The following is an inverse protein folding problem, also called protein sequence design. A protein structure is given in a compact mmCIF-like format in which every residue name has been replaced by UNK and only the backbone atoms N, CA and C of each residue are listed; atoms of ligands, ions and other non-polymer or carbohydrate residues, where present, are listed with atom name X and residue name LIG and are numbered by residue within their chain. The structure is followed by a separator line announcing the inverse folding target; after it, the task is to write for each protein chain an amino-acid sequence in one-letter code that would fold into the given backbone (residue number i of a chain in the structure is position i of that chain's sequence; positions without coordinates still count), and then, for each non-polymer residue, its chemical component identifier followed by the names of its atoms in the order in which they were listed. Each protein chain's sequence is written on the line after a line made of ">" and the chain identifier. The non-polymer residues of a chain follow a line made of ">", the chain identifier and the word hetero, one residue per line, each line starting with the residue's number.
data_IF_946472161412
#
_entry.id   IF_946472161412
#
_cell.length_a   1.000
_cell.length_b   1.000
_cell.length_c   1.000
_cell.angle_alpha   90.00
_cell.angle_beta   90.00
_cell.angle_gamma   90.00
#
_symmetry.space_group_name_H-M   'P 1'
#
loop_
_entity.id
_entity.type
_entity.pdbx_description
1 polymer ?
#
# COMPACT_ATOMS: atom_id res chain seq x y z
N UNK A 1 4.92 -36.59 -16.85
CA UNK A 1 5.94 -35.26 -17.58
C UNK A 1 7.23 -36.05 -17.07
N UNK A 2 7.83 -36.19 -18.06
CA UNK A 2 9.51 -36.67 -17.78
C UNK A 2 10.30 -35.57 -17.67
N UNK A 3 11.60 -35.61 -17.04
CA UNK A 3 12.07 -34.05 -16.73
C UNK A 3 12.98 -33.79 -18.68
N UNK A 4 13.11 -34.49 -19.40
CA UNK A 4 13.42 -34.01 -20.63
C UNK A 4 12.29 -33.58 -21.49
N UNK A 5 11.16 -34.40 -21.01
CA UNK A 5 9.72 -33.26 -21.78
C UNK A 5 9.62 -32.35 -21.55
N UNK A 6 10.39 -31.72 -20.20
CA UNK A 6 10.18 -30.32 -20.08
C UNK A 6 11.17 -29.30 -20.38
N UNK A 7 11.76 -30.05 -20.81
CA UNK A 7 13.19 -29.03 -21.29
C UNK A 7 13.61 -29.22 -23.03
N UNK A 8 12.81 -30.05 -23.50
CA UNK A 8 12.01 -30.57 -25.40
C UNK A 8 11.18 -28.99 -25.39
N UNK A 9 11.74 -28.45 -26.82
CA UNK A 9 11.32 -27.48 -27.46
C UNK A 9 9.78 -28.13 -27.30
N UNK A 10 8.33 -27.31 -27.26
CA UNK A 10 7.21 -27.82 -27.38
C UNK A 10 6.81 -28.13 -28.76
N UNK A 11 6.49 -29.42 -29.55
CA UNK A 11 5.93 -28.95 -31.22
C UNK A 11 4.58 -28.34 -31.25
N UNK A 12 4.62 -27.23 -30.78
CA UNK A 12 2.99 -26.81 -30.72
C UNK A 12 2.73 -26.61 -32.17
N UNK A 13 3.67 -25.76 -32.81
CA UNK A 13 3.61 -24.87 -34.28
C UNK A 13 4.94 -24.43 -35.26
N UNK A 14 4.94 -24.85 -36.19
CA UNK A 14 5.96 -24.95 -37.31
C UNK A 14 5.88 -23.21 -37.28
N UNK A 15 7.64 -22.54 -37.40
CA UNK A 15 8.33 -21.43 -37.33
C UNK A 15 8.08 -20.70 -36.36
N UNK A 16 7.11 -20.78 -34.92
CA UNK A 16 7.87 -20.08 -33.82
C UNK A 16 9.06 -20.83 -33.10
N UNK A 17 9.86 -19.83 -32.37
CA UNK A 17 10.67 -20.22 -31.69
C UNK A 17 10.09 -20.83 -30.04
N UNK A 18 10.18 -22.17 -30.53
CA UNK A 18 9.64 -23.52 -29.66
C UNK A 18 10.10 -23.33 -28.22
N UNK A 19 9.12 -22.51 -27.13
CA UNK A 19 9.08 -22.06 -26.07
C UNK A 19 9.40 -23.67 -24.98
N UNK A 20 10.41 -24.06 -24.43
CA UNK A 20 10.03 -25.27 -23.67
C UNK A 20 8.84 -25.43 -22.45
N UNK A 21 8.52 -26.27 -22.03
CA UNK A 21 7.48 -26.68 -21.11
C UNK A 21 8.14 -25.67 -19.68
N UNK A 22 9.12 -25.98 -19.26
CA UNK A 22 9.33 -24.97 -18.38
C UNK A 22 9.78 -23.06 -18.43
N UNK A 23 9.76 -23.32 -19.78
CA UNK A 23 9.71 -21.37 -20.40
C UNK A 23 8.43 -20.91 -20.20
N UNK A 24 6.95 -21.82 -20.89
CA UNK A 24 6.09 -21.58 -21.21
C UNK A 24 5.25 -21.75 -19.46
N UNK A 25 5.63 -22.11 -18.67
CA UNK A 25 5.35 -22.44 -17.29
C UNK A 25 5.40 -21.32 -16.09
N UNK A 26 6.52 -20.69 -16.38
CA UNK A 26 7.06 -19.18 -15.93
C UNK A 26 5.94 -18.28 -15.44
N UNK A 27 4.82 -18.57 -16.12
CA UNK A 27 3.28 -17.54 -15.82
C UNK A 27 2.83 -18.49 -14.79
N UNK A 28 2.86 -19.20 -14.51
CA UNK A 28 1.83 -19.98 -13.03
C UNK A 28 2.99 -20.38 -12.35
N UNK A 29 2.97 -19.81 -10.89
CA UNK A 29 4.03 -20.75 -9.83
C UNK A 29 3.63 -21.97 -9.49
N UNK A 30 2.67 -22.60 -9.75
CA UNK A 30 2.16 -24.22 -9.14
C UNK A 30 2.83 -25.19 -10.81
N UNK A 31 2.76 -24.38 -11.54
CA UNK A 31 3.23 -25.49 -12.85
C UNK A 31 4.98 -25.32 -13.18
N UNK A 32 5.55 -24.01 -12.65
CA UNK A 32 7.03 -23.58 -12.37
C UNK A 32 7.35 -24.77 -11.67
N UNK A 33 6.70 -24.82 -10.39
CA UNK A 33 7.82 -25.57 -9.24
C UNK A 33 7.51 -26.71 -9.75
N UNK A 34 6.02 -27.36 -10.04
CA UNK A 34 6.11 -28.78 -10.50
C UNK A 34 7.17 -29.30 -11.56
N UNK A 35 7.50 -28.16 -12.21
CA UNK A 35 8.36 -28.50 -13.60
C UNK A 35 10.08 -28.48 -12.93
N UNK A 36 9.96 -27.51 -12.04
CA UNK A 36 11.40 -26.75 -11.48
C UNK A 36 11.93 -28.57 -10.64
N UNK A 37 11.17 -28.69 -9.29
CA UNK A 37 11.72 -29.98 -9.11
C UNK A 37 11.92 -30.96 -9.60
N UNK A 38 11.59 -30.85 -10.30
CA UNK A 38 11.20 -32.62 -11.53
C UNK A 38 13.19 -32.56 -11.96
N UNK A 39 13.78 -31.24 -12.50
CA UNK A 39 14.75 -30.57 -12.94
C UNK A 39 16.08 -30.26 -12.36
N UNK A 40 15.47 -29.83 -11.66
CA UNK A 40 16.62 -29.02 -10.54
C UNK A 40 17.48 -29.49 -10.34
N UNK A 41 18.01 -31.01 -9.82
CA UNK A 41 18.70 -32.25 -9.68
C UNK A 41 19.41 -32.54 -10.25
N UNK A 42 19.08 -32.05 -11.69
CA UNK A 42 20.02 -33.33 -12.69
C UNK A 42 20.65 -32.06 -12.97
N UNK A 43 22.00 -32.18 -12.54
CA UNK A 43 23.07 -31.04 -13.22
C UNK A 43 23.40 -30.98 -14.20
N UNK A 44 23.63 -32.12 -15.10
CA UNK A 44 23.69 -31.79 -16.33
C UNK A 44 22.70 -31.08 -17.17
N UNK A 45 22.12 -30.59 -16.58
CA UNK A 45 20.94 -29.89 -17.68
C UNK A 45 22.00 -28.39 -17.38
N UNK A 46 21.71 -27.08 -18.50
CA UNK A 46 22.26 -25.81 -18.59
C UNK A 46 21.21 -25.32 -18.58
N UNK A 47 20.44 -25.19 -17.02
CA UNK A 47 18.92 -24.13 -17.12
C UNK A 47 19.39 -22.90 -17.68
N UNK A 48 20.30 -22.41 -17.35
CA UNK A 48 20.89 -21.03 -17.19
C UNK A 48 20.79 -20.55 -18.68
N UNK A 49 21.25 -21.62 -19.72
CA UNK A 49 20.96 -21.35 -21.07
C UNK A 49 19.51 -21.37 -21.89
N UNK A 50 18.77 -21.58 -21.19
CA UNK A 50 16.88 -22.02 -21.31
C UNK A 50 16.49 -21.05 -20.55
N UNK A 51 16.67 -20.58 -19.93
CA UNK A 51 15.57 -19.77 -18.86
C UNK A 51 16.55 -17.99 -19.20
N UNK A 52 15.71 -17.21 -20.34
CA UNK A 52 16.37 -15.95 -20.69
C UNK A 52 15.92 -14.76 -19.29
N UNK A 53 16.44 -13.73 -19.54
CA UNK A 53 16.11 -12.52 -18.60
C UNK A 53 14.33 -12.59 -18.64
N UNK A 54 13.83 -12.39 -19.72
CA UNK A 54 12.65 -12.46 -19.77
C UNK A 54 11.62 -13.92 -18.51
N UNK A 55 11.70 -14.90 -18.77
CA UNK A 55 11.88 -15.54 -18.04
C UNK A 55 12.06 -15.76 -16.63
N UNK A 56 13.06 -15.32 -15.92
CA UNK A 56 13.70 -15.08 -14.66
C UNK A 56 12.66 -13.56 -14.39
N UNK A 57 12.30 -12.56 -14.92
CA UNK A 57 10.99 -10.95 -14.60
C UNK A 57 9.77 -12.35 -14.57
N UNK A 58 9.54 -12.77 -14.68
CA UNK A 58 7.95 -13.30 -14.85
C UNK A 58 8.32 -14.24 -13.45
N UNK A 59 9.14 -15.28 -13.26
CA UNK A 59 9.55 -16.69 -12.18
C UNK A 59 9.50 -15.25 -10.60
N UNK A 60 10.31 -14.20 -10.96
CA UNK A 60 10.25 -13.04 -9.22
C UNK A 60 8.41 -12.73 -9.09
N UNK A 61 7.62 -13.09 -10.20
CA UNK A 61 6.26 -12.54 -9.35
C UNK A 61 5.42 -13.50 -8.56
N UNK A 62 6.42 -14.65 -8.38
CA UNK A 62 6.02 -15.89 -7.21
C UNK A 62 7.47 -16.48 -6.49
N UNK A 63 8.83 -15.75 -6.33
CA UNK A 63 9.64 -16.21 -5.66
C UNK A 63 9.40 -15.75 -4.21
N UNK A 64 10.12 -16.62 -3.76
CA UNK A 64 10.65 -16.55 -2.19
C UNK A 64 11.94 -16.60 -2.27
N UNK A 65 12.58 -16.47 -1.10
CA UNK A 65 14.19 -16.47 -1.10
C UNK A 65 14.86 -17.81 -0.52
N UNK A 66 13.63 -18.83 -0.44
CA UNK A 66 14.05 -20.25 -0.82
C UNK A 66 14.48 -20.71 -2.17
N UNK A 67 12.86 -20.31 -2.80
CA UNK A 67 13.50 -20.38 -4.53
C UNK A 67 14.57 -19.46 -5.31
N UNK A 68 14.75 -18.51 -4.61
CA UNK A 68 15.75 -17.30 -4.92
C UNK A 68 17.13 -18.34 -5.05
N UNK A 69 17.35 -18.75 -4.01
CA UNK A 69 18.78 -19.47 -3.13
C UNK A 69 19.11 -21.02 -4.61
N UNK A 70 17.72 -21.78 -4.34
CA UNK A 70 17.61 -22.53 -5.45
C UNK A 70 18.20 -22.67 -6.62
N UNK A 71 17.70 -21.65 -7.47
CA UNK A 71 17.76 -21.16 -8.70
C UNK A 71 19.23 -20.41 -8.55
N UNK A 72 19.97 -20.11 -8.15
CA UNK A 72 21.00 -19.56 -7.64
C UNK A 72 22.41 -20.78 -7.57
N UNK A 73 21.76 -21.84 -6.72
CA UNK A 73 22.44 -22.92 -6.97
C UNK A 73 22.80 -23.38 -8.36
N UNK A 74 21.54 -23.32 -9.44
CA UNK A 74 21.66 -24.23 -10.66
C UNK A 74 22.15 -23.03 -11.54
N UNK A 75 23.25 -21.85 -10.91
CA UNK A 75 23.34 -20.28 -11.87
C UNK A 75 22.67 -19.70 -12.34
N UNK A 76 21.44 -19.66 -12.13
CA UNK A 76 20.17 -18.60 -12.46
C UNK A 76 20.16 -17.48 -11.53
N UNK A 77 20.56 -16.45 -11.55
CA UNK A 77 21.05 -15.14 -10.45
C UNK A 77 19.75 -14.29 -11.01
N UNK A 78 18.30 -14.55 -10.32
CA UNK A 78 17.44 -13.75 -10.11
C UNK A 78 17.86 -12.08 -9.75
N UNK A 79 18.49 -11.43 -9.61
CA UNK A 79 19.19 -10.43 -8.60
C UNK A 79 19.39 -9.49 -9.99
N UNK A 80 20.57 -10.63 -10.93
CA UNK A 80 20.96 -10.09 -12.05
C UNK A 80 19.94 -9.73 -13.06
N UNK A 81 18.49 -10.34 -13.23
CA UNK A 81 17.53 -10.01 -14.04
C UNK A 81 16.47 -8.86 -13.19
N UNK A 82 16.61 -8.40 -11.86
CA UNK A 82 15.85 -7.59 -11.81
C UNK A 82 16.92 -6.03 -11.43
N UNK A 83 17.93 -6.33 -11.72
CA UNK A 83 19.35 -5.62 -11.68
C UNK A 83 19.38 -4.79 -13.24
N UNK A 84 19.11 -6.15 -14.32
CA UNK A 84 18.89 -5.41 -15.99
C UNK A 84 17.36 -5.16 -16.35
N UNK A 85 16.52 -5.41 -15.62
CA UNK A 85 15.18 -4.24 -15.91
C UNK A 85 14.39 -4.35 -14.51
N UNK A 86 15.30 -3.39 -13.74
CA UNK A 86 15.01 -2.98 -12.15
C UNK A 86 12.91 -2.84 -12.59
N UNK A 87 12.35 -1.15 -13.14
CA UNK A 87 11.42 -0.97 -13.91
C UNK A 87 9.99 -2.27 -13.69
N UNK A 88 10.66 -3.06 -14.63
CA UNK A 88 9.72 -4.36 -15.23
C UNK A 88 9.80 -5.22 -14.05
N UNK A 89 10.97 -5.53 -12.93
CA UNK A 89 10.85 -6.65 -12.44
C UNK A 89 10.15 -6.63 -10.90
N UNK A 90 10.39 -5.04 -10.42
CA UNK A 90 9.85 -4.24 -8.94
C UNK A 90 7.98 -4.39 -9.41
N UNK A 91 7.64 -3.99 -10.41
CA UNK A 91 6.11 -3.63 -11.05
C UNK A 91 5.56 -5.04 -10.37
N UNK A 92 6.47 -6.25 -11.68
CA UNK A 92 5.86 -7.33 -12.06
C UNK A 92 5.95 -8.22 -10.41
N UNK A 93 6.78 -7.67 -9.58
CA UNK A 93 6.88 -8.55 -8.17
C UNK A 93 5.33 -7.88 -7.66
N UNK A 94 5.61 -6.46 -6.96
CA UNK A 94 4.50 -5.91 -6.82
C UNK A 94 3.33 -6.12 -6.87
N UNK A 95 2.69 -6.19 -8.32
CA UNK A 95 1.02 -6.58 -8.72
C UNK A 95 1.00 -8.22 -8.18
N UNK A 96 1.55 -9.04 -8.66
CA UNK A 96 1.20 -10.30 -8.43
C UNK A 96 1.89 -11.09 -7.57
N UNK A 97 2.71 -11.20 -6.53
CA UNK A 97 3.62 -11.63 -6.15
C UNK A 97 2.54 -11.53 -4.39
N UNK A 98 1.47 -12.41 -4.00
CA UNK A 98 1.00 -12.29 -3.20
C UNK A 98 1.39 -11.91 -1.81
N UNK A 99 2.83 -12.29 -1.20
CA UNK A 99 3.82 -12.08 -0.57
C UNK A 99 5.33 -11.92 -0.33
N UNK A 100 5.79 -11.25 -0.95
CA UNK A 100 6.79 -10.91 -1.62
C UNK A 100 7.86 -10.49 -0.06
N UNK A 101 7.60 -10.92 1.31
CA UNK A 101 8.23 -10.01 1.81
C UNK A 101 9.82 -10.60 2.08
N UNK A 102 9.77 -11.99 2.13
CA UNK A 102 11.18 -12.93 2.03
C UNK A 102 11.80 -12.49 0.70
N UNK A 103 11.69 -12.51 -0.48
CA UNK A 103 12.19 -12.25 -1.90
C UNK A 103 12.51 -10.82 -1.58
N UNK A 104 11.69 -9.67 -1.06
CA UNK A 104 11.88 -8.58 -1.19
C UNK A 104 13.35 -8.14 0.02
N UNK A 105 13.31 -8.94 0.97
CA UNK A 105 14.42 -9.01 2.09
C UNK A 105 15.91 -9.60 1.60
N UNK A 106 15.91 -10.46 0.52
CA UNK A 106 16.51 -11.00 -0.32
C UNK A 106 17.16 -10.07 -1.55
N UNK A 107 16.50 -9.64 -2.07
CA UNK A 107 16.90 -8.03 -3.46
C UNK A 107 17.39 -7.34 -2.71
N UNK A 108 16.94 -6.92 -0.97
CA UNK A 108 17.60 -5.82 0.00
C UNK A 108 19.25 -6.21 0.33
N UNK A 109 19.52 -7.20 0.60
CA UNK A 109 20.79 -8.08 0.84
C UNK A 109 21.65 -7.74 -0.60
N UNK A 110 21.07 -8.21 -1.87
CA UNK A 110 21.62 -8.04 -2.96
C UNK A 110 21.38 -6.52 -3.79
N UNK A 111 21.93 -5.43 -2.31
CA UNK A 111 21.89 -4.30 -2.29
C UNK A 111 20.25 -3.51 -3.47
N UNK A 112 19.65 -4.09 -3.79
CA UNK A 112 19.15 -3.82 -4.95
C UNK A 112 17.53 -3.25 -4.21
N UNK A 113 17.53 -1.81 -4.69
CA UNK A 113 16.35 -1.26 -4.25
C UNK A 113 14.72 -1.45 -5.31
N UNK A 114 13.73 -0.68 -5.05
CA UNK A 114 12.42 -0.01 -5.86
C UNK A 114 12.84 1.14 -6.39
N UNK A 115 12.85 1.27 -7.64
CA UNK A 115 13.11 2.73 -8.30
C UNK A 115 12.39 3.47 -7.68
N UNK A 116 12.58 4.67 -7.71
CA UNK A 116 11.90 5.82 -7.40
C UNK A 116 10.85 6.56 -8.61
N UNK A 117 9.27 6.93 -7.60
CA UNK A 117 7.94 7.69 -8.76
C UNK A 117 8.22 8.43 -10.06
N UNK A 118 9.59 8.65 -10.38
CA UNK A 118 9.94 9.69 -11.28
C UNK A 118 9.52 9.49 -12.38
N UNK A 119 8.80 7.92 -12.77
CA UNK A 119 8.66 7.50 -14.23
C UNK A 119 7.23 7.03 -14.43
N UNK A 120 6.58 7.56 -15.49
CA UNK A 120 5.08 7.16 -15.48
C UNK A 120 4.20 6.37 -15.33
N UNK A 121 5.29 5.09 -15.18
CA UNK A 121 4.02 3.04 -15.12
C UNK A 121 3.90 3.65 -13.71
N UNK A 122 4.21 4.40 -12.77
CA UNK A 122 3.57 3.99 -11.30
C UNK A 122 4.67 3.46 -10.18
N UNK A 123 4.90 3.93 -9.36
CA UNK A 123 6.00 3.09 -8.68
C UNK A 123 5.40 1.80 -7.95
N UNK A 124 5.96 0.78 -7.66
CA UNK A 124 5.91 -1.02 -6.59
C UNK A 124 5.27 -0.35 -5.91
N UNK A 125 5.34 0.60 -4.82
CA UNK A 125 4.40 0.43 -3.70
C UNK A 125 2.71 1.18 -4.26
N UNK A 126 2.53 2.00 -5.27
CA UNK A 126 0.97 2.23 -5.61
C UNK A 126 0.66 1.18 -6.48
N UNK A 127 1.24 -0.07 -7.07
CA UNK A 127 1.24 -0.70 -7.64
C UNK A 127 0.12 -2.21 -7.07
N UNK A 128 1.27 -2.83 -5.60
CA UNK A 128 1.09 -3.27 -4.75
C UNK A 128 0.08 -2.99 -4.02
N UNK A 129 -0.02 -1.39 -3.78
CA UNK A 129 -1.49 -1.01 -2.87
C UNK A 129 -2.53 -1.22 -4.00
N UNK A 130 -2.65 -0.77 -5.34
CA UNK A 130 -3.40 -0.68 -5.89
C UNK A 130 -4.23 -2.55 -6.58
N UNK A 131 -3.54 -3.39 -6.20
CA UNK A 131 -3.85 -4.60 -6.18
C UNK A 131 -3.70 -5.76 -5.15
N UNK A 132 -4.30 -4.63 -3.82
CA UNK A 132 -4.18 -5.25 -2.55
C UNK A 132 -3.13 -5.72 -1.99
N UNK A 133 -2.13 -5.87 -2.42
CA UNK A 133 -1.06 -6.77 -1.96
C UNK A 133 -0.33 -6.12 -0.43
N UNK A 134 -1.33 -6.70 0.91
CA UNK A 134 -0.74 -6.18 1.80
C UNK A 134 0.52 -6.28 2.53
N UNK A 135 0.96 -7.39 2.61
CA UNK A 135 2.21 -7.45 2.72
C UNK A 135 3.37 -6.46 1.61
N UNK A 136 3.39 -7.18 0.65
CA UNK A 136 4.00 -5.62 -0.56
C UNK A 136 4.20 -4.23 -0.15
N UNK A 137 3.03 -3.93 -0.39
CA UNK A 137 2.67 -2.69 -0.17
C UNK A 137 3.30 -2.04 1.57
N UNK A 138 3.52 -3.27 2.65
CA UNK A 138 3.77 -2.67 3.79
C UNK A 138 4.83 -2.89 4.34
N UNK A 139 6.03 -3.63 3.34
CA UNK A 139 6.74 -3.87 3.40
C UNK A 139 8.18 -2.41 2.39
N UNK A 140 6.75 -2.11 1.07
CA UNK A 140 7.40 -0.84 0.32
C UNK A 140 7.04 0.61 1.46
N UNK A 141 6.20 0.84 2.40
CA UNK A 141 5.60 1.40 3.10
C UNK A 141 7.35 2.07 3.78
N UNK A 142 7.27 0.89 4.50
CA UNK A 142 8.39 1.42 5.30
C UNK A 142 10.37 1.42 4.88
N UNK A 143 9.87 0.96 3.47
CA UNK A 143 11.52 0.92 2.95
C UNK A 143 11.47 2.60 1.79
N UNK A 144 10.47 3.03 0.99
CA UNK A 144 10.16 4.45 0.58
C UNK A 144 10.25 5.46 1.39
N UNK A 145 11.47 6.45 1.11
CA UNK A 145 11.54 7.35 1.83
C UNK A 145 10.80 8.30 1.13
N UNK A 146 9.63 8.37 0.24
CA UNK A 146 8.98 9.59 -0.42
C UNK A 146 8.04 9.69 0.16
N UNK A 147 7.82 10.69 0.92
CA UNK A 147 6.86 11.23 1.83
C UNK A 147 5.40 11.37 0.16
N UNK A 148 5.58 11.86 -0.70
CA UNK A 148 4.66 12.19 -1.38
C UNK A 148 3.50 10.65 -2.02
N UNK A 149 4.93 9.99 -2.09
CA UNK A 149 4.39 8.15 -2.71
C UNK A 149 3.14 7.51 -1.46
N UNK A 150 3.75 8.21 -0.26
CA UNK A 150 2.93 7.42 1.16
C UNK A 150 1.50 7.88 0.67
N UNK A 151 1.51 9.52 0.42
CA UNK A 151 0.40 10.13 0.68
C UNK A 151 -0.27 9.54 -0.96
N UNK A 152 0.07 9.32 -1.98
CA UNK A 152 -0.67 8.60 -2.55
C UNK A 152 -0.97 7.39 -2.53
N UNK A 153 -0.54 6.72 -2.39
CA UNK A 153 -0.97 5.19 -1.27
C UNK A 153 -1.83 5.74 -0.36
N UNK A 154 -2.01 5.97 0.13
CA UNK A 154 -3.05 6.34 1.13
C UNK A 154 -4.22 7.29 1.17
N UNK A 155 -4.08 8.08 -0.12
CA UNK A 155 -5.19 8.33 -1.16
C UNK A 155 -6.09 7.36 -1.97
N UNK A 156 -5.00 6.82 -2.32
CA UNK A 156 -5.52 5.52 -3.80
C UNK A 156 -6.20 4.27 -2.88
N UNK A 157 -5.80 3.81 -1.52
CA UNK A 157 -6.24 3.24 -0.52
C UNK A 157 -7.61 3.52 0.55
N UNK A 158 -7.78 5.23 0.46
CA UNK A 158 -9.24 5.68 0.98
C UNK A 158 -10.42 5.23 0.11
N UNK A 159 -9.86 5.88 -1.33
CA UNK A 159 -11.10 5.49 -2.22
C UNK A 159 -11.90 4.36 -2.62
N UNK A 160 -10.99 3.34 -2.41
CA UNK A 160 -11.33 2.01 -3.34
C UNK A 160 -12.20 1.65 -2.06
N UNK A 161 -12.69 0.46 -2.38
CA UNK A 161 -13.85 -0.23 -1.32
C UNK A 161 -13.78 -1.54 -1.42
N UNK A 162 -12.28 -2.00 -0.73
CA UNK A 162 -11.82 -3.11 -0.23
C UNK A 162 -11.60 -3.81 0.84
N UNK A 163 -11.22 -4.89 0.87
CA UNK A 163 -10.64 -5.51 2.55
C UNK A 163 -9.58 -5.20 2.47
N UNK A 164 -8.92 -4.96 1.51
CA UNK A 164 -7.28 -4.93 1.08
C UNK A 164 -6.82 -3.31 1.39
N UNK A 165 -7.75 -2.62 0.74
CA UNK A 165 -7.55 -1.34 1.06
C UNK A 165 -7.86 -0.38 1.83
N UNK A 166 -8.66 -1.04 2.98
CA UNK A 166 -8.82 -0.96 4.58
C UNK A 166 -7.21 -0.88 5.28
N UNK A 167 -6.54 -2.34 5.18
CA UNK A 167 -5.65 -2.89 5.98
C UNK A 167 -4.51 -1.64 5.35
N UNK A 168 -3.97 -1.74 3.92
CA UNK A 168 -3.54 -0.39 3.68
C UNK A 168 -3.56 0.61 4.26
N UNK A 169 -4.79 1.51 3.73
CA UNK A 169 -5.06 2.61 4.57
C UNK A 169 -4.32 2.83 6.00
N UNK A 170 -4.78 1.68 6.76
CA UNK A 170 -4.51 1.41 8.23
C UNK A 170 -2.63 1.77 8.53
N UNK A 171 -2.21 0.74 7.48
CA UNK A 171 -0.68 0.77 7.28
C UNK A 171 0.03 1.81 6.82
N UNK A 172 -0.81 2.45 6.12
CA UNK A 172 -0.02 4.11 5.33
C UNK A 172 -0.35 5.22 6.24
N UNK A 173 -1.26 5.25 7.02
CA UNK A 173 -1.70 6.29 8.32
C UNK A 173 -1.06 6.39 9.05
N UNK A 174 -0.73 5.08 9.84
CA UNK A 174 0.84 4.57 10.68
C UNK A 174 2.04 5.26 10.79
N UNK A 175 2.53 4.59 9.42
CA UNK A 175 3.68 5.19 8.77
C UNK A 175 3.73 6.95 8.29
N UNK A 176 2.64 7.35 7.84
CA UNK A 176 2.77 8.80 7.60
C UNK A 176 3.14 9.62 8.89
N UNK A 177 2.11 9.51 9.64
CA UNK A 177 2.25 9.84 11.07
C UNK A 177 3.59 9.38 12.43
N UNK A 178 4.21 9.20 11.50
CA UNK A 178 5.72 8.76 12.02
C UNK A 178 6.16 9.44 11.79
N UNK A 179 6.23 9.79 10.88
CA UNK A 179 7.23 11.65 10.01
C UNK A 179 6.41 12.79 10.28
N UNK A 180 6.51 13.09 11.38
CA UNK A 180 5.55 14.26 11.81
C UNK A 180 6.18 15.28 11.03
N UNK A 181 7.35 15.85 10.43
CA UNK A 181 8.20 17.02 10.23
C UNK A 181 7.19 17.87 8.90
N UNK A 182 6.72 16.94 8.01
CA UNK A 182 6.79 17.32 6.82
C UNK A 182 5.13 17.34 5.79
N UNK A 183 4.41 17.33 6.74
CA UNK A 183 2.63 16.96 6.34
C UNK A 183 2.38 18.10 5.87
N UNK A 184 1.38 18.34 4.52
CA UNK A 184 0.96 18.91 4.10
C UNK A 184 -0.29 19.57 5.23
N UNK A 185 -0.48 20.53 5.09
CA UNK A 185 -1.47 21.35 6.12
C UNK A 185 -2.81 20.90 5.42
N UNK A 186 -3.57 20.38 6.59
CA UNK A 186 -4.75 19.44 6.24
C UNK A 186 -5.02 18.22 6.01
N UNK A 187 -3.78 17.26 5.63
CA UNK A 187 -3.73 16.34 5.22
C UNK A 187 -4.78 15.10 5.39
N UNK A 188 -4.88 15.14 7.59
CA UNK A 188 -5.98 14.06 7.72
C UNK A 188 -7.23 14.39 6.99
N UNK A 189 -7.79 15.95 6.83
CA UNK A 189 -9.27 16.15 5.99
C UNK A 189 -8.94 15.57 4.97
N UNK A 190 -7.90 15.93 4.10
CA UNK A 190 -7.68 15.51 2.56
C UNK A 190 -7.92 13.80 2.59
N UNK A 191 -7.66 13.09 3.31
CA UNK A 191 -7.38 11.38 3.36
C UNK A 191 -8.95 11.06 3.99
N UNK A 192 -9.77 11.72 4.93
CA UNK A 192 -10.84 11.73 5.30
C UNK A 192 -12.10 12.10 4.07
N UNK A 193 -11.92 13.08 3.62
CA UNK A 193 -12.82 13.52 2.66
C UNK A 193 -12.54 12.58 1.27
N UNK A 194 -11.01 11.87 0.89
CA UNK A 194 -10.97 10.91 -0.12
C UNK A 194 -12.36 9.90 -0.07
N UNK A 195 -11.95 8.96 1.86
CA UNK A 195 -12.89 8.07 1.42
C UNK A 195 -14.72 8.27 1.33
N UNK A 196 -14.70 9.59 1.31
CA UNK A 196 -16.37 9.91 1.42
C UNK A 196 -16.28 10.57 -0.21
N UNK A 197 -15.61 10.93 -1.32
CA UNK A 197 -15.25 10.76 -2.50
C UNK A 197 -15.69 9.62 -3.45
N UNK A 198 -14.35 8.69 -2.53
CA UNK A 198 -14.77 6.92 -3.19
C UNK A 198 -15.98 6.27 -2.80
N UNK A 199 -16.32 6.19 -2.01
CA UNK A 199 -17.65 5.77 -1.17
C UNK A 199 -18.92 6.31 -2.40
N UNK A 200 -18.84 7.40 -2.78
CA UNK A 200 -19.25 8.43 -3.34
C UNK A 200 -19.26 8.09 -4.64
N UNK A 201 -18.21 7.76 -5.30
CA UNK A 201 -18.08 7.74 -7.08
C UNK A 201 -17.99 6.09 -6.77
N UNK A 202 -18.12 5.13 -5.93
CA UNK A 202 -18.75 3.71 -5.92
C UNK A 202 -20.07 3.69 -6.23
N UNK A 203 -20.82 4.54 -4.98
CA UNK A 203 -22.60 4.16 -5.01
C UNK A 203 -23.08 4.87 -6.62
N UNK A 204 -21.74 5.35 -7.17
CA UNK A 204 -22.65 6.03 -8.57
C UNK A 204 -22.90 5.20 -9.65
N UNK A 205 -21.76 3.89 -9.42
CA UNK A 205 -21.43 3.05 -10.29
C UNK A 205 -21.74 1.60 -10.07
N UNK A 206 -22.42 1.19 -8.79
CA UNK A 206 -23.00 -0.25 -8.32
C UNK A 206 -24.42 0.28 -7.83
N UNK A 207 -25.01 -1.31 -7.90
CA UNK A 207 -26.55 -1.41 -7.27
C UNK A 207 -26.80 -1.16 -5.76
N UNK A 208 -27.85 -0.87 -5.18
CA UNK A 208 -28.44 -0.72 -3.55
C UNK A 208 -27.58 -1.52 -2.98
N UNK A 209 -27.28 -2.95 -3.25
CA UNK A 209 -27.11 -4.08 -2.16
C UNK A 209 -25.55 -4.04 -1.92
N UNK A 210 -24.48 -3.62 -3.46
CA UNK A 210 -23.37 -2.95 -3.54
C UNK A 210 -22.50 -2.04 -2.88
N UNK A 211 -24.08 -0.89 -2.69
CA UNK A 211 -23.59 0.28 -2.04
C UNK A 211 -24.08 -0.20 -0.54
N UNK A 212 -24.52 -0.98 0.21
CA UNK A 212 -24.15 -1.44 1.90
C UNK A 212 -22.87 -1.68 1.95
N UNK A 213 -22.24 -2.52 1.02
CA UNK A 213 -21.09 -2.94 1.78
C UNK A 213 -19.91 -1.98 1.30
N UNK A 214 -19.99 -0.97 0.12
CA UNK A 214 -19.08 0.39 0.45
C UNK A 214 -19.33 0.97 1.45
N UNK A 215 -20.63 1.18 1.52
CA UNK A 215 -21.01 2.64 2.76
C UNK A 215 -20.03 1.38 4.60
N UNK A 216 -20.18 0.31 4.54
CA UNK A 216 -20.00 -0.54 5.41
C UNK A 216 -18.09 -0.35 5.47
N UNK A 217 -17.53 -0.95 4.52
CA UNK A 217 -16.33 0.06 4.18
C UNK A 217 -15.40 0.86 4.41
N UNK A 218 -16.67 2.27 4.14
CA UNK A 218 -16.07 3.45 4.25
C UNK A 218 -16.20 3.98 5.69
N UNK A 219 -17.26 3.70 6.10
CA UNK A 219 -17.52 3.66 7.85
C UNK A 219 -16.12 3.33 8.24
N UNK A 220 -15.86 2.22 8.45
CA UNK A 220 -14.66 1.37 9.33
C UNK A 220 -13.48 2.05 8.78
N UNK A 221 -13.45 2.76 7.50
CA UNK A 221 -12.31 3.86 6.97
C UNK A 221 -12.30 4.69 8.08
N UNK A 222 -13.09 5.69 8.12
CA UNK A 222 -13.33 6.69 8.28
C UNK A 222 -13.09 6.66 10.10
N UNK A 223 -13.69 5.93 11.03
CA UNK A 223 -13.70 5.47 12.40
C UNK A 223 -12.01 5.28 12.98
N UNK A 224 -11.41 4.31 11.86
CA UNK A 224 -9.96 4.50 11.84
C UNK A 224 -8.82 5.78 12.11
N UNK A 225 -9.48 6.31 10.74
CA UNK A 225 -9.07 7.45 10.69
C UNK A 225 -9.40 8.95 12.09
N UNK A 226 -9.95 8.33 12.11
CA UNK A 226 -10.82 9.69 13.17
C UNK A 226 -9.89 9.10 14.95
N UNK A 227 -10.16 7.76 15.22
CA UNK A 227 -9.22 6.97 15.96
C UNK A 227 -7.87 7.05 16.14
N UNK A 228 -7.04 7.08 15.19
CA UNK A 228 -6.46 7.82 15.04
C UNK A 228 -5.04 9.08 14.40
N UNK A 229 -6.24 9.82 13.87
CA UNK A 229 -5.72 11.29 13.70
C UNK A 229 -6.84 12.32 14.24
N UNK A 230 -7.48 11.95 15.78
CA UNK A 230 -8.32 12.57 16.52
C UNK A 230 -9.41 13.33 15.65
N UNK A 231 -9.88 14.38 16.88
CA UNK A 231 -11.34 15.04 16.63
C UNK A 231 -11.96 16.17 15.27
N UNK A 232 -10.64 16.29 15.14
CA UNK A 232 -10.60 17.33 14.34
C UNK A 232 -11.37 17.22 12.58
N UNK A 233 -11.21 15.89 12.55
CA UNK A 233 -11.76 15.29 11.12
C UNK A 233 -13.46 15.49 10.95
N UNK A 234 -14.10 16.96 10.48
CA UNK A 234 -15.38 17.14 9.88
C UNK A 234 -15.69 16.61 8.90
N UNK A 235 -16.80 16.22 8.65
CA UNK A 235 -17.25 15.99 7.52
C UNK A 235 -18.16 16.92 6.68
N UNK A 236 -17.65 17.79 5.78
CA UNK A 236 -18.02 19.26 4.89
C UNK A 236 -19.45 19.15 4.97
N UNK A 237 -19.96 20.43 4.98
CA UNK A 237 -21.66 20.54 4.43
C UNK A 237 -21.73 20.15 3.12
N UNK A 238 -20.90 19.87 2.34
CA UNK A 238 -20.63 19.62 0.43
C UNK A 238 -20.30 18.32 0.77
N UNK A 239 -20.08 17.53 1.35
CA UNK A 239 -19.83 16.25 1.62
C UNK A 239 -21.16 15.42 1.80
N UNK A 240 -21.49 16.32 3.15
CA UNK A 240 -22.60 15.52 3.40
C UNK A 240 -23.84 15.66 2.26
N UNK A 241 -23.93 17.14 1.79
CA UNK A 241 -24.90 16.94 1.35
C UNK A 241 -24.86 15.36 -0.33
N UNK A 242 -23.61 15.55 -0.60
CA UNK A 242 -23.02 14.44 -1.46
C UNK A 242 -23.94 13.13 -1.29
N UNK A 243 -23.40 12.42 0.30
CA UNK A 243 -23.93 11.31 0.83
C UNK A 243 -25.28 11.49 0.87
N UNK A 244 -26.21 12.17 1.49
CA UNK A 244 -27.69 12.03 1.13
C UNK A 244 -28.17 12.25 -0.42
N UNK A 245 -27.66 13.07 -1.04
CA UNK A 245 -28.23 13.02 -2.72
C UNK A 245 -27.89 11.69 -2.99
N UNK A 246 -26.85 10.50 -2.78
CA UNK A 246 -26.47 9.14 -3.13
C UNK A 246 -27.48 8.53 -2.22
N UNK A 247 -28.16 8.13 -1.47
CA UNK A 247 -28.72 7.63 -0.29
C UNK A 247 -27.88 6.93 0.28
N UNK A 248 -26.99 7.60 0.69
CA UNK A 248 -25.68 6.36 2.05
C UNK A 248 -26.03 6.80 3.27
N UNK A 249 -27.28 6.86 3.54
CA UNK A 249 -27.58 6.94 4.87
C UNK A 249 -27.24 6.77 5.84
N UNK A 250 -26.32 5.66 6.01
CA UNK A 250 -25.76 4.85 7.27
C UNK A 250 -24.36 5.76 7.31
N UNK A 251 -23.24 5.86 5.99
CA UNK A 251 -22.54 7.09 6.05
C UNK A 251 -22.78 8.33 6.74
N UNK A 252 -24.00 8.54 6.03
CA UNK A 252 -24.90 10.25 6.64
C UNK A 252 -24.76 10.46 7.77
N UNK A 253 -25.41 9.39 8.72
CA UNK A 253 -25.84 9.28 10.12
C UNK A 253 -24.72 9.21 10.93
N UNK A 254 -23.44 8.61 10.06
CA UNK A 254 -21.90 8.12 11.07
C UNK A 254 -21.29 9.57 11.02
N UNK A 255 -21.25 10.08 10.02
CA UNK A 255 -20.82 11.32 9.45
C UNK A 255 -21.34 12.20 10.49
N UNK A 256 -22.76 12.75 10.93
CA UNK A 256 -23.33 13.99 11.69
C UNK A 256 -22.76 13.39 12.88
N UNK A 257 -23.11 12.56 13.06
CA UNK A 257 -22.74 11.96 14.69
C UNK A 257 -21.54 12.28 14.99
N UNK A 258 -20.39 12.44 13.84
CA UNK A 258 -18.75 12.85 14.32
C UNK A 258 -19.01 13.53 14.35
N UNK A 259 -19.57 14.38 13.33
CA UNK A 259 -19.11 16.30 13.83
C UNK A 259 -20.02 16.87 14.95
N UNK A 260 -20.89 16.35 15.35
CA UNK A 260 -21.52 16.81 16.64
C UNK A 260 -20.55 16.30 17.84
N UNK A 261 -19.99 15.06 17.71
CA UNK A 261 -19.25 14.68 18.97
C UNK A 261 -17.86 15.43 18.85
N UNK A 262 -17.75 16.12 17.50
CA UNK A 262 -16.01 16.57 17.46
C UNK A 262 -16.33 18.03 17.79
N UNK A 263 -17.90 18.86 17.39
CA UNK A 263 -17.94 20.20 18.29
C UNK A 263 -18.04 20.23 19.25
N UNK A 264 -18.59 19.05 20.45
CA UNK A 264 -18.71 18.85 21.30
C UNK A 264 -17.15 19.33 22.41
N UNK A 265 -16.57 18.16 21.80
CA UNK A 265 -15.23 18.02 22.00
C UNK A 265 -14.15 19.24 22.08
N UNK A 266 -14.52 20.07 21.24
CA UNK A 266 -13.64 21.51 20.73
C UNK A 266 -14.10 22.42 21.25
N UNK A 267 -15.51 22.62 21.90
CA UNK A 267 -15.69 23.76 22.70
C UNK A 267 -15.42 23.35 24.06
N UNK A 268 -15.26 21.95 24.74
CA UNK A 268 -14.85 21.65 26.02
C UNK A 268 -13.66 21.97 26.25
N UNK A 269 -12.77 21.46 25.21
CA UNK A 269 -11.28 22.21 24.98
C UNK A 269 -11.26 23.63 25.32
N UNK A 270 -11.71 24.24 24.05
CA UNK A 270 -11.68 25.72 24.16
C UNK A 270 -12.44 26.32 25.71
N UNK A 271 -12.97 25.98 26.52
CA UNK A 271 -13.63 26.01 27.64
C UNK A 271 -12.36 25.73 29.06
N UNK A 272 -12.34 24.75 28.58
CA UNK A 272 -11.04 24.53 29.59
C UNK A 272 -9.36 25.32 29.15
N UNK A 273 -9.03 25.77 28.21
CA UNK A 273 -8.25 26.71 27.89
C UNK A 273 -8.18 27.60 28.29
N UNK A 274 -9.51 28.36 27.72
CA UNK A 274 -10.09 29.87 28.75
C UNK A 274 -10.02 29.84 29.99
N UNK A 275 -10.13 28.44 31.12
CA UNK A 275 -10.06 28.76 32.29
C UNK A 275 -8.93 28.40 32.56
N UNK A 276 -7.95 27.91 31.81
CA UNK A 276 -6.35 28.08 32.11
C UNK A 276 -5.78 29.17 32.31
N UNK A 277 -6.24 29.59 30.83
CA UNK A 277 -5.72 31.04 30.65
C UNK A 277 -5.86 32.64 31.83
N UNK A 278 -7.33 32.26 31.98
CA UNK A 278 -8.15 32.94 33.00
C UNK A 278 -7.35 32.82 34.60
N UNK A 279 -6.55 31.35 34.96
CA UNK A 279 -5.88 31.29 36.32
C UNK A 279 -4.42 32.21 36.22
N UNK A 280 -3.56 31.92 34.78
CA UNK A 280 -2.40 32.39 34.84
C UNK A 280 -2.33 33.63 35.53
N UNK A 281 -3.45 34.64 34.19
CA UNK A 281 -3.51 36.00 34.52
C UNK A 281 -3.71 36.42 35.53
N UNK A 282 -4.80 35.89 36.81
CA UNK A 282 -4.47 35.65 38.04
C UNK A 282 -3.58 35.90 39.12
N UNK A 283 -2.57 34.73 38.43
CA UNK A 283 -1.10 34.78 39.01
C UNK A 283 -0.14 35.73 38.54
N UNK A 284 -0.62 36.00 37.60
CA UNK A 284 0.78 37.05 37.25
C UNK A 284 0.25 38.35 37.55
N UNK A 285 -1.26 38.72 38.45
CA UNK A 285 -1.72 39.43 38.68
C UNK A 285 -1.03 39.81 40.04
N UNK A 286 -0.76 38.61 40.51
CA UNK A 286 -0.99 38.62 42.04
C UNK A 286 0.72 38.22 42.41
N UNK A 287 1.83 38.68 41.54
CA UNK A 287 3.24 38.58 41.76
C UNK A 287 3.21 39.97 42.04
N UNK A 288 3.87 40.04 43.30
CA UNK A 288 4.68 41.66 43.69
C UNK A 288 5.77 41.86 42.77
N UNK A 289 5.39 43.25 42.14
CA UNK A 289 6.41 43.38 41.53
C UNK A 289 7.55 44.14 42.47
N UNK A 290 8.35 42.96 42.43
CA UNK A 290 9.69 43.30 43.11
C UNK A 290 10.35 44.97 42.40
N UNK A 291 10.00 45.56 43.19
CA UNK A 291 10.89 46.93 42.93
C UNK A 291 12.56 47.29 43.42
N UNK A 292 13.13 46.24 42.09
CA UNK A 292 14.81 46.18 42.52
C UNK A 292 14.97 48.05 43.09
N UNK A 293 15.16 48.21 44.07
CA UNK A 293 15.75 49.19 44.70
C UNK A 293 17.33 49.28 44.33
N UNK A 294 17.40 50.37 43.81
CA UNK A 294 19.08 51.14 42.83
C UNK A 294 19.72 51.41 44.30
N UNK A 295 20.64 50.19 44.08
CA UNK A 295 22.16 50.36 44.98
C UNK A 295 23.08 52.25 44.57
#
# INVERSE_FOLDING_TARGET
>A
MKPEEIILPSALLAGIPQDTVIQLSVMHQKFFIACWDKIEGILALELDKILSYTHCIYICRFTDEDLAERMRRRRIDLSSAVRKYPEVSWLEIARHNPDPSSFFNWLHREELWPPSSEIHSGSPLLIAAQNDRLPATTWLLYKTFDVRERWECAIGAATRHTAGSTSILECAIKRIALHSAVHPVRWPQNIYSAVIQGASQGAKKNTPEENTVIQHIAIKKMQFLRGHLGYSLLCSKKDMSLLKELDLQEMATFAENQNIIAKAEYEDQKKSLLKQHARLLKDFALKPRRTSTPQ
#
